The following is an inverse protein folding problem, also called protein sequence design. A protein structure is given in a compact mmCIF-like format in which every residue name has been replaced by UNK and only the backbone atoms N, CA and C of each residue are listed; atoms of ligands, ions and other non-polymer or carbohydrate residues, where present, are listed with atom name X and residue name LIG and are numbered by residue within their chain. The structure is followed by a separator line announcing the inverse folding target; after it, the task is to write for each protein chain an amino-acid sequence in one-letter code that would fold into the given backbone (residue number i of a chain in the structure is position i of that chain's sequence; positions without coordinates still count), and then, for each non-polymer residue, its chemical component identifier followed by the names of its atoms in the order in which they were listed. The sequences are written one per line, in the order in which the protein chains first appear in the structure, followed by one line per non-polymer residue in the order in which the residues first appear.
data_IF_304826682542
#
_entry.id   IF_304826682542
#
_cell.length_a   1.000
_cell.length_b   1.000
_cell.length_c   1.000
_cell.angle_alpha   90.00
_cell.angle_beta   90.00
_cell.angle_gamma   90.00
#
_symmetry.space_group_name_H-M   'P 1'
#
loop_
_entity.id
_entity.type
_entity.pdbx_description
1 polymer ?
#
# COMPACT_ATOMS: atom_id res chain seq x y z
N UNK A 1 3.92 6.84 -26.35
CA UNK A 1 3.82 5.63 -24.70
C UNK A 1 2.63 5.99 -24.36
N UNK A 2 1.83 4.73 -23.83
CA UNK A 2 0.67 4.71 -23.01
C UNK A 2 1.56 4.77 -21.72
N UNK A 3 1.50 5.65 -20.50
CA UNK A 3 1.73 5.64 -19.17
C UNK A 3 1.17 4.32 -18.51
N UNK A 4 1.73 3.59 -17.85
CA UNK A 4 1.18 2.80 -17.08
C UNK A 4 0.89 3.18 -15.91
N UNK A 5 -0.60 2.84 -15.61
CA UNK A 5 -1.60 2.92 -14.80
C UNK A 5 -0.98 2.99 -13.10
N UNK A 6 -1.27 3.94 -12.55
CA UNK A 6 -0.25 3.86 -11.48
C UNK A 6 -1.88 3.84 -9.81
N UNK A 7 -1.52 2.65 -9.00
CA UNK A 7 -2.19 2.48 -7.63
C UNK A 7 -1.47 2.84 -6.43
N UNK A 8 -2.18 3.84 -6.07
CA UNK A 8 -2.36 4.04 -4.29
C UNK A 8 -2.28 2.71 -3.11
N UNK A 9 -1.65 2.02 -2.66
CA UNK A 9 -1.95 1.04 -1.89
C UNK A 9 -2.04 1.11 -0.46
N UNK A 10 -3.18 0.72 0.28
CA UNK A 10 -3.39 0.51 1.96
C UNK A 10 -2.94 -0.66 1.68
N UNK A 11 -2.24 -1.22 2.76
CA UNK A 11 -1.98 -2.56 3.45
C UNK A 11 -2.86 -2.44 4.70
N UNK A 12 -3.76 -2.84 5.31
CA UNK A 12 -4.44 -2.59 6.29
C UNK A 12 -4.25 -3.65 7.42
N UNK A 13 -4.06 -3.77 8.78
CA UNK A 13 -3.81 -4.57 9.89
C UNK A 13 -4.03 -4.11 10.91
N UNK A 14 -4.40 -4.85 11.76
CA UNK A 14 -4.75 -4.92 13.03
C UNK A 14 -4.00 -5.31 14.36
N UNK A 15 -3.82 -4.53 15.36
CA UNK A 15 -2.54 -5.17 16.19
C UNK A 15 -2.77 -6.24 16.87
N UNK A 16 -3.57 -7.17 16.82
CA UNK A 16 -4.24 -8.68 16.96
C UNK A 16 -3.10 -9.67 16.18
N UNK A 17 -3.73 -9.40 14.73
CA UNK A 17 -3.19 -10.25 13.88
C UNK A 17 -1.59 -10.67 14.11
N UNK A 18 -0.86 -11.61 13.44
CA UNK A 18 0.49 -11.79 12.99
C UNK A 18 0.96 -10.89 12.21
N UNK A 19 1.67 -10.08 12.19
CA UNK A 19 2.10 -9.48 11.68
C UNK A 19 2.77 -9.48 10.50
N UNK A 20 3.99 -11.24 10.28
CA UNK A 20 3.94 -11.56 8.89
C UNK A 20 3.09 -11.50 7.87
N UNK A 21 2.21 -11.42 8.17
CA UNK A 21 0.80 -12.18 7.02
C UNK A 21 0.75 -10.60 7.05
N UNK A 22 0.94 -9.34 7.15
CA UNK A 22 0.80 -7.76 6.45
C UNK A 22 1.58 -7.71 5.74
N UNK A 23 3.19 -8.21 6.46
CA UNK A 23 4.46 -8.39 5.22
C UNK A 23 4.21 -9.17 4.04
N UNK A 24 3.87 -10.43 3.96
CA UNK A 24 3.67 -11.63 2.73
C UNK A 24 2.10 -10.75 1.94
N UNK A 25 1.17 -10.20 2.58
CA UNK A 25 0.14 -9.40 1.97
C UNK A 25 0.67 -8.02 0.96
N UNK A 26 1.13 -7.60 1.42
CA UNK A 26 1.98 -6.69 0.70
C UNK A 26 3.29 -6.88 -0.19
N UNK A 27 4.10 -8.06 -0.32
CA UNK A 27 4.66 -8.52 -1.31
C UNK A 27 4.46 -8.71 -2.15
N UNK A 28 3.35 -9.71 -1.90
CA UNK A 28 2.22 -10.21 -3.02
C UNK A 28 1.47 -9.88 -3.91
N UNK A 29 0.66 -8.51 -3.34
CA UNK A 29 0.06 -7.21 -4.09
C UNK A 29 0.86 -6.95 -5.17
N UNK A 30 2.03 -6.28 -4.18
CA UNK A 30 3.09 -5.61 -5.23
C UNK A 30 3.80 -6.14 -6.24
N UNK A 31 3.77 -7.40 -5.61
CA UNK A 31 4.54 -8.39 -6.86
C UNK A 31 3.01 -8.71 -8.13
N UNK A 32 1.71 -8.78 -7.76
CA UNK A 32 0.76 -9.02 -9.19
C UNK A 32 0.48 -7.65 -9.67
N UNK A 33 0.68 -6.28 -9.04
CA UNK A 33 0.38 -5.34 -9.82
C UNK A 33 1.31 -5.05 -11.07
N UNK A 34 2.85 -5.34 -10.19
CA UNK A 34 4.50 -5.13 -11.44
C UNK A 34 4.01 -6.48 -12.75
N UNK A 35 3.11 -7.54 -12.25
CA UNK A 35 2.76 -8.68 -13.50
C UNK A 35 2.02 -7.97 -14.43
N UNK A 36 1.05 -7.63 -13.87
CA UNK A 36 -0.07 -6.69 -14.97
C UNK A 36 0.47 -5.47 -14.81
N UNK A 37 1.63 -4.86 -15.16
CA UNK A 37 2.22 -3.88 -15.53
C UNK A 37 1.61 -2.33 -15.09
N UNK A 38 1.63 -2.39 -13.96
CA UNK A 38 0.76 -1.17 -12.78
C UNK A 38 2.25 -0.92 -11.78
N UNK A 39 2.06 0.07 -11.98
CA UNK A 39 3.22 1.01 -10.76
C UNK A 39 1.80 1.44 -9.31
N UNK A 40 2.78 1.00 -8.36
CA UNK A 40 2.43 0.82 -7.09
C UNK A 40 2.94 1.95 -6.35
N UNK A 41 2.03 2.91 -5.58
CA UNK A 41 2.70 3.72 -4.48
C UNK A 41 2.17 2.95 -2.95
N UNK A 42 3.31 3.39 -2.16
CA UNK A 42 2.50 2.06 -0.92
C UNK A 42 3.63 2.97 -0.11
N UNK A 43 3.48 2.58 1.21
CA UNK A 43 3.85 3.12 1.82
C UNK A 43 5.50 2.46 2.39
N UNK A 44 6.81 2.52 2.57
CA UNK A 44 7.90 2.17 3.24
C UNK A 44 7.94 1.07 4.12
N UNK A 45 8.83 0.60 4.33
CA UNK A 45 9.05 -0.11 6.09
C UNK A 45 9.17 0.16 6.60
N UNK A 46 10.09 1.93 6.55
CA UNK A 46 10.19 2.44 7.45
C UNK A 46 9.55 3.36 7.91
N UNK A 47 8.31 4.01 7.05
CA UNK A 47 7.23 4.54 7.54
C UNK A 47 6.10 4.28 8.53
N UNK A 48 5.91 2.64 8.37
CA UNK A 48 5.26 2.06 9.54
C UNK A 48 5.61 1.00 9.51
N UNK A 49 5.25 -0.36 10.79
CA UNK A 49 5.55 -1.54 11.00
C UNK A 49 4.99 -2.47 9.68
N UNK A 50 6.17 -2.94 8.91
CA UNK A 50 5.67 -3.40 7.16
C UNK A 50 5.61 -2.67 6.70
N UNK A 51 5.16 -1.62 6.70
CA UNK A 51 4.14 -0.53 5.81
C UNK A 51 2.90 -0.66 5.90
N UNK A 52 2.32 -1.45 6.91
CA UNK A 52 0.58 -1.59 7.09
C UNK A 52 0.48 -0.23 8.16
N UNK A 53 -1.08 -0.04 7.29
CA UNK A 53 -1.55 0.70 8.28
C UNK A 53 -2.55 -0.10 9.54
N UNK A 54 -2.61 0.41 10.44
CA UNK A 54 -2.89 -0.05 11.68
C UNK A 54 -3.78 1.40 12.43
N UNK A 55 -2.70 2.20 12.66
CA UNK A 55 -3.30 3.23 13.40
C UNK A 55 -3.60 4.60 12.47
N UNK A 56 -4.17 5.87 13.43
CA UNK A 56 -4.43 6.80 12.77
C UNK A 56 -3.56 7.55 12.26
N UNK A 57 -2.30 7.69 12.97
CA UNK A 57 -0.84 7.98 12.85
C UNK A 57 -0.33 7.64 11.34
N UNK A 58 -0.74 6.35 11.19
CA UNK A 58 0.26 6.07 9.87
C UNK A 58 -0.92 6.08 8.74
N UNK A 59 -2.45 6.10 8.93
CA UNK A 59 -3.28 6.60 7.59
C UNK A 59 -3.10 8.28 7.67
N UNK A 60 -2.79 8.97 7.87
CA UNK A 60 -2.29 10.29 7.89
C UNK A 60 -0.82 10.50 7.01
N UNK A 61 0.25 9.94 7.06
CA UNK A 61 1.75 9.14 6.37
C UNK A 61 0.94 8.69 4.86
N UNK A 62 0.56 7.48 4.66
CA UNK A 62 -0.63 7.45 3.77
C UNK A 62 -0.93 8.63 2.97
N UNK A 63 -2.30 8.59 3.86
CA UNK A 63 -2.57 10.21 2.91
C UNK A 63 -1.52 11.22 2.18
N UNK A 64 -0.46 11.50 3.15
CA UNK A 64 0.56 12.42 2.72
C UNK A 64 1.18 12.31 1.65
N UNK A 65 1.83 10.91 1.54
CA UNK A 65 2.47 10.15 0.47
C UNK A 65 1.22 10.01 -0.99
N UNK A 66 -0.16 9.96 -0.98
CA UNK A 66 -0.79 10.08 -1.90
C UNK A 66 -0.94 11.21 -2.24
N UNK A 67 -1.17 12.44 -1.48
CA UNK A 67 -0.87 13.90 -1.88
C UNK A 67 0.05 14.02 -2.50
N UNK A 68 1.18 13.76 -2.16
CA UNK A 68 2.62 14.27 -3.08
C UNK A 68 2.42 13.24 -4.28
N UNK A 69 1.72 12.89 -4.43
CA UNK A 69 1.46 11.04 -5.67
C UNK A 69 0.26 11.50 -6.80
N UNK A 70 -0.80 12.95 -6.06
CA UNK A 70 -1.94 12.69 -6.21
C UNK A 70 -1.94 12.73 -7.87
N UNK A 71 -1.47 13.66 -8.54
CA UNK A 71 -1.42 13.70 -9.98
C UNK A 71 -0.81 12.63 -11.09
N UNK A 72 -0.35 11.62 -10.43
CA UNK A 72 0.12 10.28 -11.04
C UNK A 72 -1.05 9.04 -10.39
N UNK A 73 -1.73 8.86 -9.34
CA UNK A 73 -2.78 8.38 -9.33
C UNK A 73 -3.83 7.92 -10.27
N UNK A 74 -4.21 6.76 -10.62
CA UNK A 74 -5.23 6.50 -11.28
C UNK A 74 -6.03 6.37 -10.23
N UNK A 75 -6.20 5.47 -9.21
CA UNK A 75 -7.13 5.23 -8.15
C UNK A 75 -6.03 4.63 -6.87
N UNK A 76 -7.16 4.18 -5.62
CA UNK A 76 -6.72 3.47 -4.41
C UNK A 76 -7.37 1.97 -4.30
N UNK A 77 -6.10 1.03 -3.79
CA UNK A 77 -6.58 -0.72 -3.56
C UNK A 77 -6.37 -0.29 -2.12
N UNK A 78 -7.22 -0.99 -1.42
CA UNK A 78 -7.08 -1.09 0.33
C UNK A 78 -7.29 -2.95 -0.04
N UNK A 79 -6.24 -3.58 0.78
CA UNK A 79 -5.86 -4.65 0.74
C UNK A 79 -5.97 -5.11 2.37
N UNK A 80 -6.62 -6.44 2.58
CA UNK A 80 -7.15 -6.54 3.63
C UNK A 80 -6.31 -8.40 3.78
N UNK A 81 -5.08 -8.19 4.27
CA UNK A 81 -4.51 -9.97 4.06
C UNK A 81 -4.64 -10.71 4.94
N UNK A 82 -5.06 -10.28 6.38
CA UNK A 82 -5.44 -10.49 7.64
C UNK A 82 -7.01 -10.49 7.98
N UNK A 83 -7.88 -10.72 7.31
CA UNK A 83 -9.25 -10.20 7.15
C UNK A 83 -9.61 -11.95 6.23
#
# INVERSE_FOLDING_TARGET
MNELMTMGIIVGNRGFFPDHLAKTGREEIIAALKEACINAVVLGPEESKYAAVETREESRKCADLFRVNQDKLDGIIVTLPNF
#
